data_IF_202285326599
#
_entry.id   IF_202285326599
#
_cell.length_a   1.000
_cell.length_b   1.000
_cell.length_c   1.000
_cell.angle_alpha   90.00
_cell.angle_beta   90.00
_cell.angle_gamma   90.00
#
_symmetry.space_group_name_H-M   'P 1'
#
loop_
_entity.id
_entity.type
_entity.pdbx_description
1 polymer ?
#
# COMPACT_ATOMS: atom_id res chain seq x y z
N UNK A 1 -44.06 4.46 19.89
CA UNK A 1 -43.83 4.70 18.73
C UNK A 1 -42.28 5.41 18.82
N UNK A 2 -41.78 4.46 18.38
CA UNK A 2 -40.05 4.34 17.71
C UNK A 2 -40.35 5.01 16.24
N UNK A 3 -39.96 6.37 16.14
CA UNK A 3 -40.05 7.08 14.75
C UNK A 3 -38.56 6.44 14.43
N UNK A 4 -38.89 5.10 13.04
CA UNK A 4 -38.09 4.56 12.00
C UNK A 4 -37.69 5.52 11.47
N UNK A 5 -36.45 6.21 11.88
CA UNK A 5 -35.37 7.25 11.46
C UNK A 5 -34.72 6.12 10.26
N UNK A 6 -35.47 6.17 8.93
CA UNK A 6 -34.84 5.08 8.24
C UNK A 6 -33.68 6.33 7.56
N UNK A 7 -32.31 5.72 7.45
CA UNK A 7 -31.30 5.82 7.48
C UNK A 7 -30.61 6.75 6.10
N UNK A 8 -30.75 7.82 5.45
CA UNK A 8 -31.18 8.42 4.40
C UNK A 8 -29.38 8.21 3.57
N UNK A 9 -28.98 7.74 2.92
CA UNK A 9 -27.89 7.87 2.21
C UNK A 9 -27.91 9.41 1.16
N UNK A 10 -26.63 10.27 1.49
CA UNK A 10 -26.24 11.13 0.75
C UNK A 10 -26.33 10.90 -0.77
N UNK A 11 -26.83 11.74 -1.70
CA UNK A 11 -26.81 11.93 -3.09
C UNK A 11 -25.70 11.97 -3.47
N UNK A 12 -25.62 11.87 -5.31
CA UNK A 12 -24.14 12.04 -5.59
C UNK A 12 -23.76 13.34 -6.00
N UNK A 13 -22.25 13.80 -5.81
CA UNK A 13 -21.71 14.69 -5.97
C UNK A 13 -21.61 15.67 -7.32
N UNK A 14 -21.42 16.57 -7.31
CA UNK A 14 -21.74 17.31 -8.65
C UNK A 14 -20.39 18.05 -9.38
N UNK A 15 -20.15 18.40 -10.11
CA UNK A 15 -19.13 20.01 -10.76
C UNK A 15 -17.81 18.81 -10.32
N UNK A 16 -17.49 17.88 -10.53
CA UNK A 16 -16.44 17.09 -10.20
C UNK A 16 -15.66 18.11 -11.58
N UNK A 17 -14.61 18.53 -10.96
CA UNK A 17 -13.31 19.07 -11.84
C UNK A 17 -11.79 19.35 -11.31
N UNK A 18 -10.95 19.27 -11.95
CA UNK A 18 -9.54 19.47 -11.66
C UNK A 18 -8.91 20.79 -12.14
N UNK A 19 -8.10 21.31 -11.55
CA UNK A 19 -7.74 23.07 -11.69
C UNK A 19 -6.28 22.68 -11.77
N UNK A 20 -5.54 23.79 -12.62
CA UNK A 20 -4.04 23.73 -13.04
C UNK A 20 -2.92 23.43 -11.86
N UNK A 21 -3.34 24.00 -10.77
CA UNK A 21 -2.60 23.36 -9.21
C UNK A 21 -3.42 22.40 -9.05
N UNK A 22 -3.23 21.03 -9.22
CA UNK A 22 -3.89 19.90 -9.47
C UNK A 22 -4.44 19.40 -8.08
N UNK A 23 -5.66 20.10 -8.26
CA UNK A 23 -6.44 20.43 -6.72
C UNK A 23 -7.63 19.74 -7.63
N UNK A 24 -8.43 18.43 -7.45
CA UNK A 24 -9.58 17.73 -7.59
C UNK A 24 -10.92 18.54 -6.55
N UNK A 25 -11.65 19.14 -7.03
CA UNK A 25 -12.55 19.95 -6.58
C UNK A 25 -13.91 19.18 -7.45
N UNK A 26 -14.84 19.26 -6.05
CA UNK A 26 -16.25 19.18 -6.32
C UNK A 26 -17.60 19.83 -5.57
N UNK A 27 -18.78 19.51 -5.73
CA UNK A 27 -19.64 20.51 -5.07
C UNK A 27 -20.99 19.09 -4.37
N UNK A 28 -21.30 19.05 -2.96
CA UNK A 28 -22.63 18.41 -2.82
C UNK A 28 -23.62 18.66 -4.06
N UNK A 29 -24.65 17.69 -3.67
CA UNK A 29 -25.52 18.25 -4.60
C UNK A 29 -26.88 19.05 -4.15
N UNK A 30 -27.27 20.27 -4.74
CA UNK A 30 -27.60 21.01 -4.24
C UNK A 30 -29.43 20.90 -3.19
N UNK A 31 -30.00 19.50 -3.92
CA UNK A 31 -31.06 19.15 -3.46
C UNK A 31 -30.82 18.27 -2.25
N UNK A 32 -29.54 17.76 -1.80
CA UNK A 32 -29.32 16.98 -0.59
C UNK A 32 -29.52 17.85 0.78
N UNK A 33 -30.96 17.33 1.75
CA UNK A 33 -30.83 17.29 2.61
C UNK A 33 -29.97 16.79 3.71
N UNK A 34 -29.63 15.67 2.96
CA UNK A 34 -28.53 15.24 4.10
C UNK A 34 -27.49 15.99 4.79
N UNK A 35 -26.70 15.95 5.88
CA UNK A 35 -25.90 16.81 6.27
C UNK A 35 -24.60 15.23 6.07
N UNK A 36 -23.86 15.98 5.50
CA UNK A 36 -22.31 14.88 4.63
C UNK A 36 -21.20 15.44 5.89
N UNK A 37 -20.79 14.46 6.46
CA UNK A 37 -19.58 14.53 7.03
C UNK A 37 -18.42 14.78 6.69
N UNK A 38 -17.95 13.45 5.43
CA UNK A 38 -16.98 13.15 5.16
C UNK A 38 -17.40 12.82 3.15
N UNK A 39 -15.89 12.79 2.76
CA UNK A 39 -15.95 12.82 1.03
C UNK A 39 -14.92 11.03 1.44
N UNK A 40 -14.99 10.37 0.66
CA UNK A 40 -14.03 8.71 0.43
C UNK A 40 -13.83 9.24 -1.28
N UNK A 41 -12.62 9.62 -1.44
CA UNK A 41 -12.23 9.41 -2.99
C UNK A 41 -11.42 7.91 -3.05
N UNK A 42 -11.50 7.62 -4.15
CA UNK A 42 -10.67 6.35 -4.82
C UNK A 42 -9.94 6.98 -6.01
N UNK A 43 -8.71 6.65 -6.21
CA UNK A 43 -7.97 7.19 -7.25
C UNK A 43 -7.68 5.91 -8.15
N UNK A 44 -8.04 5.00 -8.90
CA UNK A 44 -7.82 4.40 -9.83
C UNK A 44 -6.86 4.76 -10.95
N UNK A 45 -6.00 4.42 -11.52
CA UNK A 45 -5.14 4.28 -12.34
C UNK A 45 -5.45 3.08 -13.57
N UNK A 46 -5.31 3.27 -15.07
CA UNK A 46 -4.83 2.22 -15.82
C UNK A 46 -4.22 0.66 -15.21
N UNK A 47 -3.46 1.02 -14.22
CA UNK A 47 -3.11 -0.41 -13.53
C UNK A 47 -3.78 -0.94 -12.60
N UNK A 48 -5.17 -0.28 -12.07
CA UNK A 48 -5.81 -0.74 -10.86
C UNK A 48 -5.52 0.81 -9.41
N UNK A 49 -7.07 0.09 -8.51
CA UNK A 49 -6.97 1.27 -7.47
C UNK A 49 -5.69 1.47 -6.45
N UNK A 50 -5.10 2.42 -6.67
CA UNK A 50 -3.61 3.06 -5.98
C UNK A 50 -3.83 3.62 -4.95
N UNK A 51 -5.26 4.44 -4.85
CA UNK A 51 -5.17 5.11 -3.84
C UNK A 51 -6.42 5.46 -3.01
N UNK A 52 -6.64 5.45 -1.76
CA UNK A 52 -8.15 6.11 -1.02
C UNK A 52 -8.12 7.05 0.20
N UNK A 53 -8.65 8.28 -0.20
CA UNK A 53 -8.60 9.39 0.57
C UNK A 53 -9.75 9.68 1.52
N UNK A 54 -9.94 9.94 2.53
CA UNK A 54 -10.89 10.68 2.97
C UNK A 54 -10.42 12.36 3.51
N UNK A 55 -11.73 12.79 3.29
CA UNK A 55 -11.81 14.47 3.36
C UNK A 55 -12.67 14.99 3.70
N UNK A 56 -13.00 15.81 4.86
CA UNK A 56 -13.40 17.00 5.77
C UNK A 56 -14.30 17.75 4.44
N UNK A 57 -13.40 18.64 3.56
CA UNK A 57 -13.75 19.36 2.47
C UNK A 57 -14.12 18.95 1.09
N UNK A 58 -15.02 19.20 0.24
CA UNK A 58 -15.13 19.36 -1.32
C UNK A 58 -14.43 19.23 -2.10
N UNK A 59 -12.41 19.11 -1.33
CA UNK A 59 -11.73 19.33 -2.54
C UNK A 59 -10.35 18.41 -2.18
N UNK A 60 -9.76 17.94 -2.91
CA UNK A 60 -8.43 16.94 -2.81
C UNK A 60 -6.87 17.52 -3.62
N UNK A 61 -6.10 17.76 -3.03
CA UNK A 61 -4.88 18.23 -3.27
C UNK A 61 -4.21 16.51 -4.08
N UNK A 62 -4.30 16.74 -5.10
CA UNK A 62 -4.14 15.58 -6.30
C UNK A 62 -2.55 16.07 -6.88
N UNK A 63 -1.43 16.60 -6.27
CA UNK A 63 -0.40 17.23 -6.94
C UNK A 63 1.22 16.18 -6.75
N UNK A 64 0.89 14.60 -5.69
CA UNK A 64 1.53 13.45 -5.96
C UNK A 64 1.45 12.87 -7.23
N UNK A 65 0.13 13.07 -7.58
CA UNK A 65 0.00 12.11 -9.05
C UNK A 65 0.83 12.50 -9.96
N UNK A 66 1.00 11.95 -11.04
CA UNK A 66 1.78 11.82 -11.86
C UNK A 66 1.01 12.80 -13.01
N UNK A 67 1.87 13.55 -13.47
CA UNK A 67 1.23 14.98 -14.74
C UNK A 67 1.44 13.90 -15.77
N UNK A 68 0.05 14.26 -16.54
CA UNK A 68 0.00 14.00 -18.01
C UNK A 68 -0.47 12.24 -18.14
N UNK A 69 -0.44 11.41 -16.59
CA UNK A 69 -1.70 10.20 -16.69
C UNK A 69 -2.69 10.17 -16.30
N UNK A 70 -3.52 9.13 -17.34
CA UNK A 70 -4.83 9.77 -16.70
C UNK A 70 -5.23 8.90 -15.77
N UNK A 71 -6.30 9.14 -15.09
CA UNK A 71 -6.66 8.61 -13.36
C UNK A 71 -8.79 8.37 -13.75
N UNK A 72 -9.17 7.91 -13.14
CA UNK A 72 -10.55 7.31 -12.70
C UNK A 72 -10.96 7.81 -10.91
N UNK A 73 -11.43 9.13 -10.77
CA UNK A 73 -11.60 9.28 -9.52
C UNK A 73 -13.24 9.09 -9.19
N UNK A 74 -13.41 8.13 -7.91
CA UNK A 74 -14.33 7.79 -7.47
C UNK A 74 -14.81 8.41 -6.00
N UNK A 75 -15.66 9.44 -6.61
CA UNK A 75 -16.34 10.27 -5.19
C UNK A 75 -17.03 9.44 -4.63
N UNK A 76 -17.43 9.21 -2.86
CA UNK A 76 -18.60 9.58 -2.72
C UNK A 76 -18.61 10.00 -1.25
N UNK A 77 -19.69 10.75 -1.33
CA UNK A 77 -19.82 11.55 0.06
C UNK A 77 -20.17 10.61 1.57
N UNK A 78 -20.20 10.91 2.31
CA UNK A 78 -20.45 10.19 3.63
C UNK A 78 -21.20 11.08 4.78
N UNK A 79 -22.22 10.67 5.07
CA UNK A 79 -23.45 10.97 5.93
C UNK A 79 -22.53 11.11 7.09
N UNK A 80 -22.97 12.12 8.14
CA UNK A 80 -22.52 11.95 9.45
C UNK A 80 -22.93 10.92 10.83
N UNK A 81 -23.86 10.07 10.05
CA UNK A 81 -24.60 8.51 10.69
C UNK A 81 -23.74 7.91 10.03
N UNK A 82 -22.32 7.65 9.17
CA UNK A 82 -21.39 6.87 8.37
C UNK A 82 -22.17 6.38 7.24
N UNK A 83 -23.12 6.70 6.58
CA UNK A 83 -23.90 6.03 5.37
C UNK A 83 -23.08 6.81 3.98
N UNK A 84 -23.19 5.97 3.00
CA UNK A 84 -22.09 6.43 2.21
C UNK A 84 -23.23 6.14 1.15
N UNK A 85 -23.47 7.24 0.35
CA UNK A 85 -23.95 8.29 -0.58
C UNK A 85 -23.65 7.24 -2.32
N UNK A 86 -23.90 7.40 -2.92
CA UNK A 86 -23.85 6.51 -4.64
C UNK A 86 -22.35 7.52 -5.01
N UNK A 87 -21.82 6.66 -5.74
CA UNK A 87 -20.23 6.60 -6.04
C UNK A 87 -20.13 7.47 -7.42
N UNK A 88 -19.71 8.55 -7.34
CA UNK A 88 -19.63 9.04 -8.72
C UNK A 88 -17.85 8.76 -10.05
N UNK A 89 -17.54 8.19 -10.61
CA UNK A 89 -16.79 8.16 -11.49
C UNK A 89 -16.50 9.58 -11.82
N UNK A 90 -15.06 10.09 -11.85
CA UNK A 90 -14.41 10.78 -12.85
C UNK A 90 -13.35 10.35 -13.72
N UNK A 91 -13.41 10.46 -15.06
CA UNK A 91 -11.90 10.07 -15.52
C UNK A 91 -11.34 11.32 -15.84
N UNK A 92 -10.29 11.74 -15.86
CA UNK A 92 -9.62 13.03 -16.01
C UNK A 92 -7.74 12.40 -16.22
N UNK A 93 -6.89 13.36 -17.12
CA UNK A 93 -5.70 13.32 -16.61
C UNK A 93 -5.31 14.66 -16.13
N UNK A 94 -4.23 14.23 -15.29
CA UNK A 94 -3.23 15.52 -14.29
C UNK A 94 -2.82 16.73 -15.70
N UNK A 95 -3.06 17.82 -15.06
CA UNK A 95 -2.82 19.14 -15.80
C UNK A 95 -1.52 19.35 -15.50
N UNK A 96 -0.86 20.00 -16.65
CA UNK A 96 0.86 20.08 -16.55
C UNK A 96 0.64 21.76 -15.49
N UNK A 97 0.95 21.77 -14.25
CA UNK A 97 1.34 22.96 -13.88
C UNK A 97 1.57 24.26 -14.46
N UNK A 98 0.77 25.17 -13.87
CA UNK A 98 0.65 26.91 -15.04
C UNK A 98 2.07 27.22 -15.15
N UNK A 99 2.28 27.32 -16.59
CA UNK A 99 3.59 27.92 -16.82
C UNK A 99 4.49 26.81 -17.21
N UNK A 100 3.96 25.51 -17.25
CA UNK A 100 4.68 24.16 -18.24
C UNK A 100 4.54 23.95 -19.60
N UNK A 101 4.43 25.26 -20.14
CA UNK A 101 3.48 25.39 -21.42
C UNK A 101 3.29 24.23 -22.80
N UNK A 102 4.51 23.09 -22.70
CA UNK A 102 5.05 22.46 -23.93
C UNK A 102 4.85 20.83 -23.44
N UNK A 103 5.37 20.44 -22.11
CA UNK A 103 5.94 19.28 -21.89
C UNK A 103 5.04 18.13 -22.35
N UNK A 104 3.88 17.68 -22.33
CA UNK A 104 2.31 16.37 -22.27
C UNK A 104 3.09 16.22 -23.72
N UNK A 105 2.69 17.39 -24.89
CA UNK A 105 2.74 16.44 -26.33
C UNK A 105 4.03 16.31 -26.68
N UNK A 106 5.67 16.65 -26.19
CA UNK A 106 6.72 16.60 -26.93
C UNK A 106 6.95 14.81 -25.95
N UNK A 107 6.60 14.69 -24.51
CA UNK A 107 6.90 13.50 -23.90
C UNK A 107 6.18 12.32 -24.29
N UNK A 108 5.02 12.55 -25.23
CA UNK A 108 4.64 11.44 -26.08
C UNK A 108 5.59 10.86 -27.26
N UNK A 109 7.19 10.83 -26.85
CA UNK A 109 7.48 10.43 -27.62
C UNK A 109 8.07 9.04 -27.91
N UNK A 110 8.26 8.17 -28.76
CA UNK A 110 8.01 6.52 -28.92
C UNK A 110 9.02 6.09 -27.88
N UNK A 111 10.15 6.85 -27.22
CA UNK A 111 11.24 6.32 -26.37
C UNK A 111 10.77 6.15 -24.75
N UNK A 112 9.67 7.10 -24.33
CA UNK A 112 9.28 6.95 -23.44
C UNK A 112 8.16 5.39 -22.93
N UNK A 113 7.27 5.25 -24.11
CA UNK A 113 6.86 3.61 -24.05
C UNK A 113 7.63 2.69 -23.68
N UNK A 114 9.25 2.57 -24.33
CA UNK A 114 9.87 1.61 -23.86
C UNK A 114 10.30 1.63 -22.68
N UNK A 115 10.50 2.69 -21.92
CA UNK A 115 10.79 2.79 -20.38
C UNK A 115 9.51 2.28 -19.94
N UNK A 116 8.65 2.79 -19.89
CA UNK A 116 7.15 2.53 -19.28
C UNK A 116 6.91 1.00 -19.09
N UNK A 117 7.11 0.25 -20.60
CA UNK A 117 7.34 -0.92 -20.30
C UNK A 117 8.14 -2.14 -19.80
N UNK A 118 9.46 -1.08 -19.96
CA UNK A 118 10.30 -2.14 -19.08
C UNK A 118 10.13 -1.86 -17.45
N UNK A 119 9.67 -0.78 -16.85
CA UNK A 119 9.15 -0.60 -15.63
C UNK A 119 8.42 -1.19 -15.27
N UNK A 120 6.87 -1.53 -16.41
CA UNK A 120 6.06 -2.96 -15.73
C UNK A 120 6.56 -4.59 -16.12
N UNK A 121 7.49 -4.56 -17.06
CA UNK A 121 8.00 -5.79 -17.28
C UNK A 121 8.81 -6.21 -15.96
N UNK A 122 9.74 -4.87 -15.30
CA UNK A 122 10.45 -5.13 -14.07
C UNK A 122 9.91 -5.32 -12.79
N UNK A 123 8.64 -4.68 -12.31
CA UNK A 123 7.53 -5.06 -11.95
C UNK A 123 6.43 -6.13 -11.93
N UNK A 124 6.56 -6.59 -13.03
CA UNK A 124 5.67 -7.89 -13.29
C UNK A 124 7.01 -9.40 -12.51
N UNK A 125 8.11 -8.92 -13.18
CA UNK A 125 9.05 -10.04 -12.60
C UNK A 125 9.53 -9.76 -11.18
N UNK A 126 9.51 -8.63 -10.64
CA UNK A 126 9.26 -8.48 -8.88
C UNK A 126 8.14 -9.17 -8.62
N UNK A 127 6.98 -9.15 -8.82
CA UNK A 127 5.82 -9.94 -8.31
C UNK A 127 6.03 -11.25 -8.44
N UNK A 128 6.28 -11.75 -9.45
CA UNK A 128 6.39 -13.59 -10.13
C UNK A 128 7.41 -13.61 -8.43
N UNK A 129 8.91 -12.92 -9.21
CA UNK A 129 10.32 -13.42 -8.12
C UNK A 129 9.43 -13.36 -6.13
N UNK A 130 8.77 -11.93 -5.89
CA UNK A 130 8.05 -12.47 -4.84
C UNK A 130 7.67 -13.71 -4.44
N UNK A 131 6.26 -13.82 -5.07
CA UNK A 131 5.80 -14.87 -5.36
C UNK A 131 6.59 -16.87 -5.32
N UNK A 132 7.37 -16.62 -6.08
CA UNK A 132 8.39 -17.70 -6.17
C UNK A 132 9.18 -18.22 -5.10
N UNK A 133 9.54 -17.20 -4.24
CA UNK A 133 10.29 -16.52 -3.27
C UNK A 133 9.22 -17.49 -1.97
N UNK A 134 7.94 -17.27 -2.13
CA UNK A 134 7.70 -17.71 -1.00
C UNK A 134 6.91 -18.89 -1.37
N UNK A 135 6.46 -19.67 -2.68
CA UNK A 135 6.79 -20.75 -2.49
C UNK A 135 7.55 -21.35 -2.72
N UNK A 136 9.04 -20.74 -2.65
CA UNK A 136 10.24 -21.55 -2.39
C UNK A 136 10.61 -21.90 -1.36
N UNK A 137 9.99 -21.03 -0.50
CA UNK A 137 9.94 -20.86 1.25
C UNK A 137 8.93 -22.02 2.06
N UNK A 138 7.79 -22.01 1.07
CA UNK A 138 6.77 -22.90 1.65
C UNK A 138 7.37 -24.47 1.51
N UNK A 139 7.55 -24.88 0.34
CA UNK A 139 7.92 -26.40 -0.12
C UNK A 139 9.20 -26.41 0.67
N UNK A 140 10.17 -25.71 1.09
CA UNK A 140 11.21 -25.95 2.27
C UNK A 140 10.81 -26.11 3.26
N UNK A 141 9.88 -25.16 4.07
CA UNK A 141 9.43 -25.91 5.57
C UNK A 141 8.62 -26.91 5.40
N UNK A 142 7.68 -27.16 4.36
CA UNK A 142 7.11 -29.00 3.94
C UNK A 142 7.76 -30.01 3.90
N UNK A 143 9.23 -29.84 3.38
CA UNK A 143 9.93 -30.86 2.90
C UNK A 143 10.83 -30.86 4.28
N UNK A 144 11.53 -29.67 5.02
CA UNK A 144 12.13 -29.95 6.43
C UNK A 144 11.43 -30.42 7.47
N UNK A 145 9.53 -30.50 7.58
CA UNK A 145 8.58 -31.01 8.27
C UNK A 145 8.42 -31.90 7.68
N UNK A 146 8.54 -32.88 6.98
CA UNK A 146 7.94 -34.07 6.09
C UNK A 146 6.50 -33.44 6.09
N UNK A 147 5.80 -32.83 6.13
CA UNK A 147 4.37 -32.50 5.84
C UNK A 147 4.38 -32.36 4.54
N UNK A 148 3.24 -33.13 3.98
CA UNK A 148 2.67 -32.96 2.80
C UNK A 148 1.73 -32.37 2.46
N UNK A 149 2.23 -31.08 1.86
CA UNK A 149 0.91 -30.45 1.43
C UNK A 149 -0.18 -30.43 0.09
N UNK A 150 -1.33 -29.82 0.64
CA UNK A 150 -2.74 -30.38 0.18
C UNK A 150 -2.38 -30.70 -1.51
N UNK A 151 -1.82 -29.68 -1.72
CA UNK A 151 -2.14 -29.71 -3.77
C UNK A 151 -1.06 -30.93 -4.06
N UNK A 152 -0.20 -31.48 -3.37
CA UNK A 152 0.02 -32.50 -3.57
C UNK A 152 -0.01 -33.88 -2.86
N UNK A 153 -1.09 -33.63 -2.29
CA UNK A 153 -1.43 -35.03 -1.78
C UNK A 153 -2.38 -36.02 -2.94
N UNK A 154 -2.17 -37.34 -2.84
CA UNK A 154 -2.50 -38.24 -3.35
C UNK A 154 -3.76 -39.11 -2.65
N UNK A 155 -5.28 -38.79 -3.62
CA UNK A 155 -6.30 -39.51 -3.03
C UNK A 155 -6.22 -40.62 -3.23
N UNK A 156 -6.36 -41.41 -2.91
CA UNK A 156 -6.61 -42.79 -2.43
C UNK A 156 -7.57 -43.61 -2.06
N UNK A 157 -8.26 -45.06 -2.76
CA UNK A 157 -9.29 -45.86 -1.82
C UNK A 157 -8.66 -46.98 -0.82
N UNK A 158 -7.16 -47.35 -1.31
CA UNK A 158 -7.08 -48.40 -0.74
C UNK A 158 -6.34 -47.89 1.03
N UNK A 159 -6.96 -48.68 1.73
CA UNK A 159 -6.53 -48.30 3.29
C UNK A 159 -5.06 -49.22 3.19
N UNK A 160 -4.95 -49.71 2.99
CA UNK A 160 -3.71 -50.73 3.48
C UNK A 160 -2.54 -50.14 4.31
N UNK A 161 -1.72 -50.61 4.90
CA UNK A 161 -0.54 -50.07 5.17
C UNK A 161 0.99 -49.95 4.38
N UNK A 162 1.28 -51.02 3.27
CA UNK A 162 1.55 -50.94 2.37
C UNK A 162 1.55 -50.23 1.03
N UNK A 163 0.29 -50.02 1.05
CA UNK A 163 0.30 -48.70 0.01
C UNK A 163 0.41 -47.33 0.32
N UNK A 164 0.36 -47.28 1.93
CA UNK A 164 -0.01 -45.79 2.52
C UNK A 164 1.45 -45.34 2.72
N UNK A 165 2.40 -46.55 2.99
CA UNK A 165 4.15 -46.28 2.82
C UNK A 165 4.20 -45.87 1.52
N UNK A 166 3.97 -46.32 0.58
CA UNK A 166 4.34 -46.03 -0.51
C UNK A 166 4.25 -44.71 -1.38
N UNK A 167 2.51 -44.58 -0.92
CA UNK A 167 1.96 -42.68 -1.18
C UNK A 167 2.74 -41.86 -0.80
N UNK A 168 2.93 -41.83 0.84
CA UNK A 168 3.68 -40.77 1.37
C UNK A 168 4.93 -40.71 0.89
N UNK A 169 6.06 -42.23 0.49
CA UNK A 169 6.98 -41.71 -0.31
C UNK A 169 6.97 -40.72 -1.46
N UNK A 170 6.08 -41.48 -2.25
CA UNK A 170 5.82 -40.52 -3.81
C UNK A 170 4.96 -39.10 -3.85
N UNK A 171 4.45 -38.59 -2.39
CA UNK A 171 4.30 -37.29 -2.05
C UNK A 171 5.42 -36.64 -1.89
N UNK A 172 6.37 -36.95 -0.77
CA UNK A 172 7.55 -36.60 -0.56
C UNK A 172 8.72 -36.21 -1.55
N UNK A 173 8.45 -37.39 -2.47
CA UNK A 173 9.31 -37.19 -3.61
C UNK A 173 8.81 -36.18 -4.52
N UNK A 174 7.59 -36.26 -4.57
CA UNK A 174 6.93 -35.06 -5.51
C UNK A 174 7.62 -33.73 -4.72
N UNK A 175 7.53 -33.61 -3.77
CA UNK A 175 7.32 -32.41 -3.17
C UNK A 175 8.89 -32.00 -3.11
N UNK A 176 9.65 -32.78 -3.13
CA UNK A 176 11.62 -32.62 -3.22
C UNK A 176 11.36 -31.73 -4.96
N UNK A 177 10.89 -32.55 -5.62
CA UNK A 177 11.13 -32.49 -7.56
C UNK A 177 10.10 -31.28 -7.42
N UNK A 178 9.16 -30.91 -7.25
CA UNK A 178 8.77 -29.20 -7.21
C UNK A 178 9.49 -28.36 -7.07
N UNK A 179 10.63 -28.39 -5.40
CA UNK A 179 11.13 -27.81 -5.11
C UNK A 179 12.42 -27.56 -5.56
N UNK A 180 12.82 -28.73 -6.20
CA UNK A 180 13.96 -28.44 -7.29
C UNK A 180 13.65 -27.80 -9.16
N UNK A 181 12.43 -28.17 -9.54
CA UNK A 181 12.06 -27.27 -10.70
C UNK A 181 11.27 -25.57 -10.30
N UNK A 182 11.38 -25.45 -8.80
CA UNK A 182 10.91 -23.97 -8.94
C UNK A 182 12.25 -23.51 -8.65
N UNK A 183 12.88 -23.77 -8.20
CA UNK A 183 14.47 -23.02 -7.66
C UNK A 183 15.40 -23.13 -8.93
N UNK A 184 15.14 -23.55 -10.21
CA UNK A 184 15.65 -23.42 -11.40
C UNK A 184 14.97 -21.78 -12.17
N UNK A 185 15.63 -20.91 -12.21
CA UNK A 185 14.73 -19.91 -12.99
C UNK A 185 14.26 -20.34 -13.78
N UNK A 186 12.90 -19.82 -14.67
CA UNK A 186 12.59 -20.28 -15.18
C UNK A 186 12.98 -20.08 -16.76
N UNK A 187 14.32 -21.01 -17.31
CA UNK A 187 14.97 -20.97 -18.22
C UNK A 187 14.56 -19.44 -19.71
N UNK A 188 15.39 -18.88 -19.35
CA UNK A 188 15.38 -17.61 -20.07
C UNK A 188 15.80 -18.13 -21.32
N UNK A 189 14.27 -17.93 -22.21
CA UNK A 189 14.71 -18.36 -23.69
C UNK A 189 15.08 -16.65 -24.11
N UNK A 190 16.74 -17.19 -24.27
CA UNK A 190 17.22 -15.63 -24.96
C UNK A 190 17.38 -14.58 -23.42
N UNK A 191 18.24 -14.76 -22.50
CA UNK A 191 19.64 -13.42 -22.42
C UNK A 191 20.44 -13.81 -21.62
N UNK A 192 21.40 -13.74 -22.05
CA UNK A 192 23.25 -13.71 -21.37
C UNK A 192 23.19 -12.86 -20.41
N UNK A 193 22.92 -12.70 -18.92
CA UNK A 193 23.88 -12.13 -18.19
C UNK A 193 24.30 -12.54 -16.84
N UNK A 194 25.90 -12.62 -16.93
CA UNK A 194 26.42 -13.13 -15.49
C UNK A 194 26.70 -12.01 -14.39
N UNK A 195 26.69 -12.14 -13.62
CA UNK A 195 26.52 -11.01 -12.33
C UNK A 195 26.03 -11.42 -10.79
N UNK A 196 27.19 -12.21 -10.22
CA UNK A 196 27.19 -12.00 -9.03
C UNK A 196 26.23 -12.34 -7.51
N UNK A 197 25.65 -13.79 -7.48
CA UNK A 197 24.58 -14.17 -6.20
C UNK A 197 25.61 -13.92 -5.14
N UNK A 198 25.32 -12.92 -4.43
CA UNK A 198 25.50 -12.81 -2.82
C UNK A 198 25.07 -14.06 -1.94
N UNK A 199 25.57 -14.72 -0.80
CA UNK A 199 25.06 -15.82 -0.31
C UNK A 199 23.71 -15.13 0.70
N UNK A 200 22.76 -15.82 0.54
CA UNK A 200 21.26 -15.47 1.45
C UNK A 200 21.90 -15.63 2.78
N UNK A 201 22.41 -14.36 3.42
CA UNK A 201 22.58 -14.65 5.22
C UNK A 201 21.09 -14.73 5.75
N UNK A 202 21.74 -14.97 7.22
CA UNK A 202 20.47 -15.61 8.12
C UNK A 202 19.16 -15.39 8.31
N UNK A 203 18.82 -14.00 7.20
CA UNK A 203 17.80 -12.66 8.13
C UNK A 203 16.74 -13.24 7.16
N UNK A 204 16.54 -14.39 6.65
CA UNK A 204 15.35 -14.58 5.82
C UNK A 204 14.09 -15.81 6.42
N UNK A 205 14.23 -15.11 8.00
CA UNK A 205 13.59 -16.25 8.76
C UNK A 205 12.47 -15.88 9.39
N UNK A 206 12.36 -14.26 9.74
CA UNK A 206 11.62 -13.62 10.54
C UNK A 206 10.07 -13.53 10.13
N UNK A 207 10.25 -13.28 8.08
CA UNK A 207 9.06 -12.36 8.00
C UNK A 207 7.48 -13.53 7.44
N UNK A 208 7.63 -14.79 7.87
CA UNK A 208 7.47 -16.39 7.72
C UNK A 208 5.80 -16.22 8.16
N UNK A 209 5.77 -16.01 9.05
CA UNK A 209 4.46 -16.20 10.35
C UNK A 209 3.95 -15.11 10.33
N UNK A 210 2.58 -15.20 10.22
CA UNK A 210 1.53 -13.96 9.83
C UNK A 210 1.70 -13.67 11.14
N UNK A 211 1.04 -14.77 12.07
CA UNK A 211 0.97 -14.01 13.70
C UNK A 211 1.88 -13.32 14.51
N UNK A 212 3.07 -14.00 13.90
CA UNK A 212 4.45 -13.29 14.34
C UNK A 212 4.85 -11.93 13.81
N UNK A 213 4.52 -11.80 12.58
CA UNK A 213 4.51 -10.56 11.94
C UNK A 213 3.84 -9.56 12.75
N UNK A 214 1.87 -9.77 13.15
CA UNK A 214 1.41 -8.77 13.51
C UNK A 214 2.00 -8.61 15.17
N UNK A 215 2.36 -9.31 15.67
CA UNK A 215 2.79 -8.95 17.29
C UNK A 215 4.34 -8.26 17.23
N UNK A 216 5.13 -8.21 16.05
CA UNK A 216 6.35 -7.77 15.98
C UNK A 216 6.89 -6.42 14.77
N UNK A 217 5.64 -6.33 14.09
CA UNK A 217 5.12 -5.39 13.55
C UNK A 217 5.84 -3.65 14.36
N UNK A 218 6.32 -3.61 14.95
CA UNK A 218 6.41 -2.75 16.41
C UNK A 218 7.21 -1.61 15.85
N UNK A 219 7.13 -0.23 15.99
CA UNK A 219 7.92 0.98 16.19
C UNK A 219 8.37 1.01 17.13
N UNK A 220 9.45 0.72 17.82
CA UNK A 220 10.37 1.10 18.93
C UNK A 220 10.17 2.53 19.35
N UNK A 221 11.19 3.39 18.82
CA UNK A 221 10.72 4.66 19.81
C UNK A 221 10.69 5.96 18.09
N UNK A 222 10.12 6.80 18.28
CA UNK A 222 9.84 7.77 17.45
C UNK A 222 10.39 9.14 18.10
N UNK A 223 11.12 9.74 17.21
CA UNK A 223 12.16 10.78 17.54
C UNK A 223 12.05 12.24 16.60
N UNK A 224 11.33 13.18 17.26
CA UNK A 224 10.59 14.52 16.67
C UNK A 224 12.15 15.26 16.74
N UNK A 225 12.41 15.67 15.72
CA UNK A 225 13.57 16.63 15.69
C UNK A 225 13.25 18.16 14.82
N UNK A 226 13.68 19.48 15.32
CA UNK A 226 13.31 20.13 14.01
C UNK A 226 14.24 21.09 13.79
N UNK A 227 14.19 21.94 12.70
CA UNK A 227 15.47 22.49 11.94
C UNK A 227 14.84 23.61 11.32
N UNK A 228 14.66 24.49 11.95
CA UNK A 228 13.48 25.46 11.41
C UNK A 228 12.66 25.34 11.40
N UNK A 229 11.75 25.59 10.19
CA UNK A 229 10.43 25.67 10.26
C UNK A 229 10.08 23.95 9.93
N UNK A 230 11.04 23.26 9.37
CA UNK A 230 10.75 21.88 9.25
C UNK A 230 11.31 20.70 10.22
N UNK A 231 9.69 19.52 10.41
CA UNK A 231 9.94 18.96 11.44
C UNK A 231 10.38 17.31 10.91
N UNK A 232 11.44 16.90 11.54
CA UNK A 232 11.86 15.55 10.69
C UNK A 232 11.20 15.19 11.89
N UNK A 233 10.40 13.56 11.42
CA UNK A 233 10.36 12.59 12.00
C UNK A 233 10.91 11.07 11.81
N UNK A 234 11.86 10.75 12.83
CA UNK A 234 12.66 9.64 12.34
C UNK A 234 11.76 8.54 13.94
N UNK A 235 11.88 7.39 13.30
CA UNK A 235 11.74 6.40 13.84
C UNK A 235 12.48 4.96 13.72
N UNK A 236 12.82 4.42 15.01
CA UNK A 236 13.15 3.28 14.94
C UNK A 236 13.16 1.62 15.10
N UNK A 237 13.40 0.56 14.56
CA UNK A 237 12.60 -1.18 14.81
C UNK A 237 13.20 -1.96 14.89
N UNK A 238 13.20 -2.68 15.69
CA UNK A 238 13.97 -4.29 15.84
C UNK A 238 14.54 -4.43 14.04
N UNK A 239 15.89 -4.51 14.24
CA UNK A 239 16.95 -4.84 13.00
C UNK A 239 16.27 -6.47 12.36
N UNK A 240 15.52 -7.42 13.16
CA UNK A 240 14.81 -8.46 12.53
C UNK A 240 13.76 -8.20 11.75
N UNK A 241 12.94 -7.10 11.83
CA UNK A 241 11.50 -6.95 11.52
C UNK A 241 11.37 -5.78 10.26
N UNK A 242 12.81 -4.48 10.52
CA UNK A 242 12.70 -3.40 9.66
C UNK A 242 12.38 -4.22 7.89
N UNK A 243 13.47 -5.12 7.54
CA UNK A 243 13.51 -5.50 6.47
C UNK A 243 12.21 -5.92 6.16
N UNK A 244 11.08 -6.56 6.83
CA UNK A 244 9.86 -7.12 6.70
C UNK A 244 9.17 -6.10 6.56
N UNK A 245 9.19 -5.18 6.79
CA UNK A 245 7.93 -3.52 6.91
C UNK A 245 8.47 -3.10 4.83
N UNK A 246 7.22 -3.57 4.10
CA UNK A 246 7.47 -2.95 2.99
C UNK A 246 7.35 -1.19 2.61
N UNK A 247 6.67 -0.70 3.77
CA UNK A 247 6.37 0.92 3.67
C UNK A 247 6.08 1.33 5.35
N UNK A 248 5.74 2.70 5.80
CA UNK A 248 5.29 2.87 6.97
C UNK A 248 4.34 3.82 6.03
N UNK A 249 2.91 4.36 7.37
CA UNK A 249 2.31 5.40 7.25
C UNK A 249 2.28 6.23 8.40
N UNK A 250 2.77 7.63 8.20
CA UNK A 250 3.03 8.31 9.09
C UNK A 250 1.70 9.31 9.29
N UNK A 251 0.44 9.26 10.26
CA UNK A 251 -0.55 9.88 10.96
C UNK A 251 0.40 10.94 11.55
N UNK A 252 -0.45 12.00 11.49
CA UNK A 252 -0.27 13.68 11.92
C UNK A 252 -1.27 14.00 12.57
N UNK A 253 -1.87 14.40 13.36
CA UNK A 253 -3.01 14.73 14.56
C UNK A 253 -2.98 16.15 14.73
N UNK A 254 -3.86 17.24 15.26
CA UNK A 254 -4.01 17.94 15.93
C UNK A 254 -5.09 18.11 17.08
N UNK A 255 -4.23 18.28 18.58
CA UNK A 255 -5.90 18.14 19.14
C UNK A 255 -7.16 19.04 18.81
N UNK A 256 -7.14 19.84 18.06
CA UNK A 256 -8.20 20.80 17.40
C UNK A 256 -9.21 19.85 16.16
N UNK A 257 -8.05 19.40 15.73
CA UNK A 257 -8.73 18.87 14.25
C UNK A 257 -8.53 17.26 14.61
N UNK A 258 -9.73 16.50 14.16
CA UNK A 258 -9.47 14.88 14.30
C UNK A 258 -9.07 14.23 13.47
N UNK A 259 -8.06 14.15 13.16
CA UNK A 259 -6.80 14.15 11.71
C UNK A 259 -6.58 14.98 11.05
N UNK A 260 -5.53 15.15 11.07
CA UNK A 260 -4.82 15.81 9.48
C UNK A 260 -4.40 15.67 8.33
N UNK A 261 -3.83 14.86 8.33
CA UNK A 261 -2.74 14.14 7.24
C UNK A 261 -2.65 12.00 7.71
N UNK A 262 -2.92 11.35 6.31
CA UNK A 262 -1.94 10.63 6.21
C UNK A 262 -0.95 10.30 5.09
N UNK A 263 0.68 9.86 5.44
CA UNK A 263 1.54 10.18 4.82
C UNK A 263 2.14 8.84 4.04
N UNK A 264 2.40 8.40 3.57
CA UNK A 264 3.00 6.70 3.34
C UNK A 264 4.62 6.97 2.68
N UNK A 265 5.32 6.58 3.33
CA UNK A 265 6.71 6.40 2.83
C UNK A 265 7.25 5.27 3.09
N UNK A 266 8.80 4.82 2.40
CA UNK A 266 9.21 3.45 2.20
C UNK A 266 10.78 3.96 3.48
N UNK A 267 11.09 5.07 3.37
CA UNK A 267 12.15 5.17 4.52
C UNK A 267 11.75 5.19 5.89
N UNK A 268 12.46 5.01 6.88
CA UNK A 268 12.75 5.51 8.85
C UNK A 268 12.47 6.97 8.86
N UNK A 269 12.53 7.88 7.64
CA UNK A 269 12.43 9.11 7.92
C UNK A 269 11.90 9.99 7.11
N UNK A 270 10.62 10.91 8.25
CA UNK A 270 10.23 12.17 7.30
C UNK A 270 10.46 13.41 7.43
N UNK A 271 10.52 14.30 6.39
CA UNK A 271 10.71 15.83 6.89
C UNK A 271 8.87 16.24 6.53
N UNK A 272 8.31 16.86 7.65
CA UNK A 272 7.32 17.42 7.33
C UNK A 272 7.26 19.10 7.52
N UNK A 273 7.18 20.06 6.53
CA UNK A 273 7.18 21.79 6.54
C UNK A 273 5.87 22.06 6.67
N UNK A 274 6.37 23.35 7.08
CA UNK A 274 5.31 23.93 7.61
C UNK A 274 3.96 23.73 8.68
N UNK A 275 4.48 22.60 9.58
CA UNK A 275 3.60 22.54 10.71
C UNK A 275 3.57 23.87 11.62
N UNK A 276 2.16 24.26 12.09
CA UNK A 276 1.77 25.79 13.06
C UNK A 276 2.63 25.58 14.11
N UNK A 277 3.26 26.96 14.58
CA UNK A 277 4.65 27.07 15.48
C UNK A 277 3.05 27.04 16.35
N UNK A 278 3.70 27.02 17.64
CA UNK A 278 2.84 27.01 19.27
C UNK A 278 1.65 25.78 19.39
N UNK A 279 1.60 24.91 18.32
CA UNK A 279 0.24 24.07 18.11
C UNK A 279 0.80 22.73 18.79
N UNK A 280 -0.21 21.61 19.59
CA UNK A 280 0.66 20.29 20.15
C UNK A 280 0.07 19.41 18.63
N UNK A 281 1.06 18.21 18.40
CA UNK A 281 0.68 17.43 17.52
C UNK A 281 0.87 16.32 18.04
N UNK A 282 -0.04 15.21 17.46
CA UNK A 282 0.53 13.36 17.73
C UNK A 282 0.76 13.17 16.45
N UNK A 283 1.76 12.39 16.65
CA UNK A 283 2.58 11.94 15.30
C UNK A 283 2.30 10.44 15.34
N UNK A 284 1.29 9.40 14.94
CA UNK A 284 1.54 8.07 14.75
C UNK A 284 2.33 7.59 13.47
N UNK A 285 3.37 6.47 13.86
CA UNK A 285 4.04 5.86 13.08
C UNK A 285 3.09 4.24 13.15
N UNK A 286 3.40 3.82 11.97
CA UNK A 286 2.86 2.36 11.59
C UNK A 286 3.44 1.90 10.35
N UNK A 287 4.07 0.73 10.92
CA UNK A 287 4.97 -0.08 9.90
C UNK A 287 4.10 -1.02 8.79
N UNK A 288 3.95 -1.40 7.75
CA UNK A 288 2.79 -1.94 7.00
C UNK A 288 3.69 -2.93 5.99
N UNK A 289 3.26 -4.35 6.62
CA UNK A 289 4.01 -5.43 6.05
C UNK A 289 2.97 -6.20 4.61
N UNK A 290 3.54 -6.44 3.74
CA UNK A 290 2.82 -6.92 2.45
C UNK A 290 1.69 -5.81 2.07
N UNK A 291 1.81 -4.76 1.83
CA UNK A 291 1.09 -3.71 1.42
C UNK A 291 -0.23 -4.20 2.35
N UNK A 292 -0.69 -4.96 3.20
CA UNK A 292 -2.02 -4.93 3.66
C UNK A 292 -2.17 -5.27 4.89
N UNK A 293 -0.87 -5.71 6.02
CA UNK A 293 -1.13 -6.12 7.08
C UNK A 293 -0.27 -4.59 7.93
N UNK A 294 -1.16 -4.19 8.82
CA UNK A 294 -1.05 -2.44 9.53
C UNK A 294 -0.56 -3.35 10.85
N UNK A 295 0.78 -2.86 11.15
CA UNK A 295 1.25 -3.10 12.51
C UNK A 295 0.46 -2.03 13.42
N UNK A 296 0.89 -2.23 15.26
CA UNK A 296 0.24 -1.09 15.88
C UNK A 296 0.83 -0.36 15.82
N UNK A 297 0.47 0.94 16.14
CA UNK A 297 0.29 2.31 16.05
C UNK A 297 1.68 2.89 16.62
N UNK A 298 2.37 3.17 17.00
CA UNK A 298 3.22 3.89 17.96
C UNK A 298 3.11 5.47 18.19
N UNK A 299 2.46 6.38 18.74
CA UNK A 299 2.34 7.45 19.06
C UNK A 299 3.28 8.39 20.29
N UNK A 300 3.62 9.59 19.59
CA UNK A 300 4.34 10.50 20.36
C UNK A 300 3.72 12.15 20.45
N UNK A 301 3.56 12.63 21.34
CA UNK A 301 2.89 13.80 21.76
C UNK A 301 4.50 15.04 21.49
N UNK A 302 4.26 16.85 20.51
CA UNK A 302 4.99 16.90 20.50
C UNK A 302 4.14 18.47 20.02
N UNK A 303 4.72 19.23 21.25
CA UNK A 303 4.52 20.81 21.03
C UNK A 303 5.87 21.25 20.25
N UNK A 304 5.47 22.12 18.68
CA UNK A 304 5.75 22.29 17.96
C UNK A 304 5.91 24.02 18.56
N UNK A 305 7.87 24.47 19.03
CA UNK A 305 7.96 25.58 19.60
C UNK A 305 8.11 27.10 18.52
N UNK A 306 7.43 28.45 18.99
CA UNK A 306 7.66 29.12 18.29
C UNK A 306 8.63 29.39 17.17
N UNK A 307 8.71 29.50 15.90
CA UNK A 307 9.97 29.48 15.21
C UNK A 307 11.27 30.82 15.64
N UNK A 308 12.03 30.62 15.46
CA UNK A 308 13.21 31.85 15.93
C UNK A 308 13.42 32.50 14.59
#
# INVERSE_FOLDING_TARGET
>A
MTSDTHLKAPLAVQNIAISFDPVLTWEPNSEENCTISSYLILVDSDVGTEYTYASSIPSLSVGFLPVCDSYVFRITAVSNQGVMGEQVPFATKIPLPAGAVKACILLWTPLREDIYLKIRKFDKLRMKKSQLLSSLAFLRRCRDKEITPTFIKINHHLRTPAVQKIIKRTEQALTRERFSSTRLPPSSEGDKAEGLARPPGPWKQCCDNIDDVYANLTVALITVSQDGDDVTIEWTMDDAWINCADRFRVIISDEEIDHLQDIYTFDTSIVIPDLAPCTAYEFGVVAIYNWLIEGPVTVVTRTIPEGR
#
